data_IF_667417876988
#
_entry.id   IF_667417876988
#
_cell.length_a   1.000
_cell.length_b   1.000
_cell.length_c   1.000
_cell.angle_alpha   90.00
_cell.angle_beta   90.00
_cell.angle_gamma   90.00
#
_symmetry.space_group_name_H-M   'P 1'
#
loop_
_entity.id
_entity.type
_entity.pdbx_description
1 polymer ?
#
# COMPACT_ATOMS: atom_id res chain seq x y z
N UNK A 1 -21.50 -5.95 -10.17
CA UNK A 1 -20.45 -5.90 -9.17
C UNK A 1 -19.20 -5.73 -9.99
N UNK A 2 -18.79 -4.47 -10.10
CA UNK A 2 -17.56 -3.91 -10.27
C UNK A 2 -16.59 -5.18 -9.67
N UNK A 3 -16.04 -6.22 -10.09
CA UNK A 3 -15.12 -6.91 -9.83
C UNK A 3 -13.65 -5.82 -9.16
N UNK A 4 -13.33 -4.86 -8.31
CA UNK A 4 -12.09 -3.91 -7.75
C UNK A 4 -11.63 -4.76 -8.44
N UNK A 5 -10.37 -4.52 -9.48
CA UNK A 5 -8.89 -4.98 -9.89
C UNK A 5 -8.25 -5.19 -8.71
N UNK A 6 -7.28 -6.76 -8.75
CA UNK A 6 -6.43 -7.22 -7.92
C UNK A 6 -5.55 -5.83 -7.74
N UNK A 7 -4.79 -5.61 -8.07
CA UNK A 7 -4.34 -3.99 -7.96
C UNK A 7 -5.05 -2.93 -6.98
N UNK A 8 -6.24 -2.41 -7.15
CA UNK A 8 -7.13 -1.71 -6.09
C UNK A 8 -7.27 -2.43 -4.81
N UNK A 9 -7.67 -3.54 -5.00
CA UNK A 9 -7.79 -4.25 -3.63
C UNK A 9 -6.18 -4.90 -2.72
N UNK A 10 -5.25 -5.11 -3.85
CA UNK A 10 -4.02 -5.24 -3.07
C UNK A 10 -3.71 -3.92 -2.12
N UNK A 11 -3.74 -2.91 -2.82
CA UNK A 11 -3.52 -1.50 -2.19
C UNK A 11 -4.27 -1.57 -0.80
N UNK A 12 -5.51 -1.38 -1.07
CA UNK A 12 -6.21 -1.27 -0.54
C UNK A 12 -5.85 -1.90 1.27
N UNK A 13 -5.41 -2.90 1.05
CA UNK A 13 -5.06 -3.92 2.57
C UNK A 13 -3.51 -3.58 2.81
N UNK A 14 -3.03 -2.80 1.90
CA UNK A 14 -1.77 -2.60 1.97
C UNK A 14 -1.85 -1.50 2.95
N UNK A 15 -2.43 -0.36 2.30
CA UNK A 15 -2.40 0.47 3.27
C UNK A 15 -3.88 0.50 4.48
N UNK A 16 -4.41 -0.75 5.02
CA UNK A 16 -4.74 -0.55 5.83
C UNK A 16 -3.88 -1.62 6.85
N UNK A 17 -3.40 -2.04 6.49
CA UNK A 17 -1.79 -3.09 6.97
C UNK A 17 -1.11 -1.72 7.58
N UNK A 18 -0.82 -1.10 6.94
CA UNK A 18 0.54 -0.19 7.06
C UNK A 18 0.27 1.14 8.23
N UNK A 19 -1.24 1.70 7.82
CA UNK A 19 -2.12 2.49 8.87
C UNK A 19 -2.08 1.81 10.08
N UNK A 20 -2.41 0.76 9.98
CA UNK A 20 -2.61 0.03 11.99
C UNK A 20 -1.32 -0.33 12.09
N UNK A 21 -0.36 -0.74 11.47
CA UNK A 21 1.12 -1.10 12.21
C UNK A 21 1.42 0.00 12.87
N UNK A 22 1.25 1.42 11.97
CA UNK A 22 1.95 2.83 12.07
C UNK A 22 1.06 3.43 13.39
N UNK A 23 -0.03 2.88 13.89
CA UNK A 23 -0.84 3.57 14.68
C UNK A 23 -0.39 2.60 16.06
N UNK A 24 -0.01 1.68 15.75
CA UNK A 24 0.59 0.89 17.10
C UNK A 24 -0.62 -0.50 17.61
N UNK A 25 -1.97 -0.14 16.65
CA UNK A 25 -2.80 -1.19 16.36
C UNK A 25 -2.37 -2.64 15.98
N UNK A 26 -1.09 -2.76 15.08
CA UNK A 26 -0.84 -4.07 14.81
C UNK A 26 0.75 -3.82 15.18
N UNK A 27 1.12 -5.24 15.95
CA UNK A 27 2.37 -5.36 15.89
C UNK A 27 3.47 -5.62 14.31
N UNK A 28 4.78 -5.12 14.95
CA UNK A 28 5.62 -5.38 13.73
C UNK A 28 5.71 -6.53 13.09
N UNK A 29 5.90 -7.90 13.80
CA UNK A 29 5.75 -9.03 12.97
C UNK A 29 4.41 -9.62 12.00
N UNK A 30 3.77 -9.02 12.91
CA UNK A 30 1.61 -9.32 12.31
C UNK A 30 1.61 -8.25 11.18
N UNK A 31 2.09 -7.10 11.22
CA UNK A 31 2.34 -6.16 9.67
C UNK A 31 3.12 -6.41 8.88
N UNK A 32 4.28 -7.75 8.98
CA UNK A 32 5.37 -7.58 8.06
C UNK A 32 4.46 -9.43 7.46
N UNK A 33 4.03 -9.82 8.40
CA UNK A 33 3.98 -11.25 7.76
C UNK A 33 2.11 -10.92 7.07
N UNK A 34 1.60 -10.01 7.69
CA UNK A 34 0.08 -9.54 6.36
C UNK A 34 0.44 -8.72 5.26
N UNK A 35 1.99 -7.64 5.39
CA UNK A 35 2.39 -7.05 4.35
C UNK A 35 2.49 -8.09 2.91
N UNK A 36 3.58 -8.77 3.37
CA UNK A 36 4.06 -10.37 3.02
C UNK A 36 3.09 -10.75 1.97
N UNK A 37 2.01 -11.46 2.63
CA UNK A 37 0.48 -11.67 2.19
C UNK A 37 -0.04 -10.90 0.94
N UNK A 38 0.03 -10.10 1.24
CA UNK A 38 -0.54 -9.10 0.16
C UNK A 38 0.51 -9.12 -0.64
N UNK A 39 1.58 -9.04 -0.52
CA UNK A 39 2.76 -9.20 -1.70
C UNK A 39 2.68 -10.67 -2.57
N UNK A 40 2.77 -11.65 -1.86
CA UNK A 40 2.75 -12.82 -1.88
C UNK A 40 1.51 -12.97 -3.20
N UNK A 41 -0.26 -12.57 -2.98
CA UNK A 41 -1.27 -12.86 -3.26
C UNK A 41 -1.43 -12.51 -4.39
N UNK A 42 -0.75 -10.88 -4.40
CA UNK A 42 -1.13 -9.90 -5.55
C UNK A 42 -0.56 -10.37 -6.47
N UNK A 43 -1.07 -10.11 -8.05
CA UNK A 43 -0.72 -10.87 -9.35
C UNK A 43 -0.90 -9.36 -9.96
N UNK A 44 0.49 -8.47 -10.73
CA UNK A 44 -0.06 -7.51 -11.29
C UNK A 44 -1.08 -8.05 -12.80
N UNK A 45 -2.15 -6.86 -12.66
CA UNK A 45 -2.88 -7.26 -13.93
C UNK A 45 -2.21 -6.05 -15.51
N UNK A 46 -3.29 -6.19 -16.14
CA UNK A 46 -3.16 -5.53 -17.41
C UNK A 46 -4.08 -3.88 -16.84
N UNK A 47 -3.15 -2.91 -16.71
CA UNK A 47 -4.29 -1.86 -15.90
C UNK A 47 -4.99 -1.24 -17.30
N UNK A 48 -7.01 -1.01 -16.95
CA UNK A 48 -7.47 -0.39 -17.98
C UNK A 48 -7.78 1.20 -17.29
N UNK A 49 -7.66 1.30 -16.15
CA UNK A 49 -7.54 2.59 -15.66
C UNK A 49 -6.68 3.57 -15.33
N UNK A 50 -6.55 4.65 -15.16
CA UNK A 50 -5.55 5.38 -14.26
C UNK A 50 -5.52 5.03 -12.94
N UNK A 51 -6.63 4.59 -11.93
CA UNK A 51 -6.38 4.35 -11.07
C UNK A 51 -6.09 2.30 -10.77
N UNK A 52 -6.04 1.80 -11.83
CA UNK A 52 -5.45 0.68 -11.55
C UNK A 52 -3.89 0.85 -11.83
N UNK A 53 -3.67 1.85 -12.80
CA UNK A 53 -2.35 1.65 -13.01
C UNK A 53 -1.36 2.07 -12.21
N UNK A 54 -2.03 3.51 -11.05
CA UNK A 54 -1.48 3.84 -10.09
C UNK A 54 -1.63 2.51 -8.80
N UNK A 55 -2.52 1.81 -8.42
CA UNK A 55 -2.22 0.92 -7.66
C UNK A 55 -1.29 0.17 -7.44
N UNK A 56 -1.25 -0.41 -8.93
CA UNK A 56 -0.31 -1.44 -9.76
C UNK A 56 1.50 -0.72 -9.36
N UNK A 57 1.78 0.51 -9.72
CA UNK A 57 2.91 0.97 -9.25
C UNK A 57 3.44 1.22 -8.03
N UNK A 58 2.20 1.39 -7.27
CA UNK A 58 2.46 1.85 -5.90
C UNK A 58 2.70 0.38 -5.29
N UNK A 59 2.03 -0.55 -5.52
CA UNK A 59 2.20 -1.76 -4.92
C UNK A 59 3.66 -2.35 -5.40
N UNK A 60 4.17 -1.87 -6.92
CA UNK A 60 5.05 -2.41 -7.24
C UNK A 60 6.49 -1.58 -6.19
N UNK A 61 6.25 -0.65 -6.10
CA UNK A 61 7.22 0.39 -5.22
C UNK A 61 7.47 -0.13 -3.68
N UNK A 62 6.07 -0.20 -3.43
CA UNK A 62 6.42 -0.59 -1.91
C UNK A 62 6.15 -2.20 -1.66
N UNK A 63 6.31 -3.13 -2.61
CA UNK A 63 7.27 -4.35 -2.35
C UNK A 63 8.48 -4.31 -2.32
N UNK A 64 9.16 -3.04 -3.61
CA UNK A 64 10.66 -3.31 -3.73
C UNK A 64 10.92 -2.46 -2.22
N UNK A 65 10.73 -1.62 -1.70
CA UNK A 65 10.99 -0.73 -0.45
C UNK A 65 11.03 -2.04 0.64
N UNK A 66 9.78 -3.08 0.61
CA UNK A 66 9.67 -4.25 1.92
C UNK A 66 10.54 -5.18 1.47
N UNK A 67 10.67 -5.45 0.14
CA UNK A 67 12.25 -6.89 0.09
C UNK A 67 13.64 -6.49 0.32
N UNK A 68 13.78 -4.95 -0.06
CA UNK A 68 15.15 -3.92 0.57
C UNK A 68 15.38 -4.15 2.30
N UNK A 69 14.39 -3.83 2.79
CA UNK A 69 14.32 -3.56 3.72
C UNK A 69 14.47 -5.13 4.63
N UNK A 70 13.54 -6.20 3.86
CA UNK A 70 14.12 -7.43 4.31
C UNK A 70 15.30 -7.89 4.57
N UNK A 71 15.79 -7.45 3.52
CA UNK A 71 17.66 -8.08 3.14
C UNK A 71 18.07 -7.11 4.22
N UNK A 72 18.19 -5.85 4.19
CA UNK A 72 18.95 -5.41 5.47
C UNK A 72 19.09 -5.08 6.47
N UNK A 73 17.51 -5.11 7.25
CA UNK A 73 17.35 -5.67 8.45
C UNK A 73 17.26 -4.77 9.11
N UNK A 74 16.62 -3.08 8.75
CA UNK A 74 16.90 -2.06 9.04
C UNK A 74 15.35 -1.77 9.69
N UNK A 75 14.99 -0.06 10.58
CA UNK A 75 14.21 0.11 11.20
C UNK A 75 12.87 -0.13 10.70
N UNK A 76 11.99 -0.89 11.68
CA UNK A 76 10.44 -0.88 11.07
C UNK A 76 10.21 0.71 10.86
N UNK A 77 10.05 1.51 12.15
CA UNK A 77 9.72 3.05 11.49
C UNK A 77 9.90 3.74 10.26
N UNK A 78 11.46 3.20 10.01
CA UNK A 78 11.54 3.63 8.48
C UNK A 78 10.76 2.98 7.38
N UNK A 79 10.79 1.72 7.39
CA UNK A 79 10.02 1.19 6.66
C UNK A 79 8.39 1.60 6.68
N UNK A 80 7.90 1.67 7.91
CA UNK A 80 6.39 2.66 8.02
C UNK A 80 6.31 3.82 7.06
N UNK A 81 7.31 4.81 7.34
CA UNK A 81 7.45 6.19 6.54
C UNK A 81 7.29 6.18 5.10
N UNK A 82 8.22 5.15 4.02
CA UNK A 82 8.28 4.96 3.12
C UNK A 82 6.98 4.19 2.75
N UNK A 83 6.49 2.98 3.43
CA UNK A 83 4.86 2.74 2.94
C UNK A 83 3.78 3.64 2.73
N UNK A 84 3.78 4.53 4.30
CA UNK A 84 2.85 5.31 4.23
C UNK A 84 2.96 6.46 3.05
N UNK A 85 3.99 6.53 2.06
CA UNK A 85 4.33 7.62 1.46
C UNK A 85 4.24 7.05 0.07
N UNK A 86 4.67 5.77 -0.09
CA UNK A 86 4.70 5.11 -1.38
C UNK A 86 3.10 5.02 -1.80
N UNK A 87 2.81 4.21 -0.57
CA UNK A 87 0.86 3.70 -0.88
C UNK A 87 0.05 5.14 -0.86
N UNK A 88 0.30 5.88 -0.49
CA UNK A 88 -0.49 7.00 -0.35
C UNK A 88 -0.49 7.82 -2.05
N UNK A 89 -1.52 7.32 -2.71
CA UNK A 89 -2.05 8.10 -4.29
C UNK A 89 -1.89 9.49 -4.20
N UNK A 90 -2.11 10.34 -3.13
CA UNK A 90 -2.42 11.27 -3.28
C UNK A 90 -1.50 12.23 -3.27
N UNK A 91 0.01 11.79 -3.23
CA UNK A 91 1.34 12.47 -3.70
C UNK A 91 1.27 12.72 -4.65
N UNK A 92 0.23 11.42 -6.09
CA UNK A 92 1.05 11.78 -7.25
C UNK A 92 -0.57 12.28 -8.09
N UNK A 93 -1.41 13.70 -6.88
CA UNK A 93 -2.17 14.38 -7.52
C UNK A 93 -3.66 13.56 -7.35
N UNK A 94 -3.92 12.42 -7.20
CA UNK A 94 -4.58 11.39 -7.50
C UNK A 94 -5.70 11.24 -6.13
N UNK A 95 -7.34 11.94 -6.25
CA UNK A 95 -8.20 12.21 -5.07
C UNK A 95 -9.13 11.14 -5.41
N UNK A 96 -8.90 9.99 -6.13
CA UNK A 96 -9.96 9.00 -6.46
C UNK A 96 -10.23 8.42 -4.85
N UNK A 97 -11.69 8.08 -4.50
CA UNK A 97 -11.93 8.03 -3.31
C UNK A 97 -11.85 6.45 -3.34
N UNK A 98 -11.60 5.76 -3.94
CA UNK A 98 -11.65 4.31 -4.21
C UNK A 98 -10.27 4.12 -3.87
N UNK A 99 -8.94 4.52 -4.16
CA UNK A 99 -7.34 4.72 -4.03
C UNK A 99 -7.38 5.42 -2.43
N UNK A 100 -8.11 6.40 -1.98
CA UNK A 100 -7.92 7.32 -1.10
C UNK A 100 -8.64 6.97 -0.14
N UNK A 101 -8.35 5.53 0.50
CA UNK A 101 -9.11 4.64 1.66
C UNK A 101 -9.19 5.74 3.48
N UNK A 102 -7.53 5.75 3.16
CA UNK A 102 -6.91 6.94 4.63
C UNK A 102 -6.51 7.73 4.34
N UNK A 103 -6.88 8.80 3.03
CA UNK A 103 -6.23 9.64 2.73
C UNK A 103 -6.86 10.99 3.80
N UNK A 104 -6.53 11.76 4.63
CA UNK A 104 -6.96 12.64 5.30
C UNK A 104 -7.68 13.26 4.27
N UNK A 105 -9.12 13.73 4.84
CA UNK A 105 -10.14 14.85 3.99
C UNK A 105 -9.37 15.90 4.16
N UNK A 106 -8.95 16.32 2.37
CA UNK A 106 -8.53 17.79 2.81
C UNK A 106 -9.50 18.85 2.87
N UNK A 107 -9.74 20.16 4.06
CA UNK A 107 -10.64 20.70 3.80
C UNK A 107 -10.45 22.11 2.43
N UNK A 108 -11.58 21.86 1.59
CA UNK A 108 -11.24 22.16 0.22
C UNK A 108 -11.23 23.56 0.70
#
# INVERSE_FOLDING_TARGET
>A
METSNPSVSALQKAQDVTSRWADGELGAEEAQHALKSVFDQWQPGDPTSEAEQVAEQSLTAARIAFQDWQQRGENCDELITQLRWILDPSKDGITDPVLNVYAPQRPE
#
